data_IF_254930625137
#
_entry.id   IF_254930625137
#
_cell.length_a   1.000
_cell.length_b   1.000
_cell.length_c   1.000
_cell.angle_alpha   90.00
_cell.angle_beta   90.00
_cell.angle_gamma   90.00
#
_symmetry.space_group_name_H-M   'P 1'
#
loop_
_entity.id
_entity.type
_entity.pdbx_description
1 polymer ?
#
# COMPACT_ATOMS: atom_id res chain seq x y z
N UNK A 1 26.80 -14.38 77.39
CA UNK A 1 26.44 -15.34 76.44
C UNK A 1 25.39 -15.47 75.90
N UNK A 2 24.74 -14.27 75.38
CA UNK A 2 23.26 -14.57 74.74
C UNK A 2 23.10 -13.68 73.62
N UNK A 3 24.13 -12.61 73.84
CA UNK A 3 24.14 -11.64 72.55
C UNK A 3 24.97 -11.43 71.02
N UNK A 4 25.75 -12.53 71.68
CA UNK A 4 26.22 -12.87 69.88
C UNK A 4 25.18 -13.79 68.71
N UNK A 5 24.30 -14.50 69.68
CA UNK A 5 23.36 -15.34 68.64
C UNK A 5 22.29 -14.52 68.19
N UNK A 6 22.06 -13.59 68.71
CA UNK A 6 21.04 -12.67 68.21
C UNK A 6 21.36 -11.73 66.93
N UNK A 7 22.71 -11.42 66.66
CA UNK A 7 23.37 -10.67 65.26
C UNK A 7 23.59 -11.79 63.96
N UNK A 8 23.83 -13.09 64.85
CA UNK A 8 24.04 -14.19 63.65
C UNK A 8 22.86 -14.10 62.88
N UNK A 9 21.66 -14.22 63.67
CA UNK A 9 20.07 -14.86 62.79
C UNK A 9 19.87 -13.51 62.15
N UNK A 10 20.22 -12.37 62.41
CA UNK A 10 19.53 -10.97 61.81
C UNK A 10 20.30 -11.02 60.16
N UNK A 11 21.73 -11.62 60.13
CA UNK A 11 22.64 -12.02 58.96
C UNK A 11 21.65 -12.77 57.66
N UNK A 12 21.56 -14.21 58.30
CA UNK A 12 20.90 -14.91 57.72
C UNK A 12 19.49 -14.70 57.58
N UNK A 13 18.38 -13.70 58.10
CA UNK A 13 17.41 -13.69 57.57
C UNK A 13 17.43 -12.49 56.00
N UNK A 14 18.39 -11.35 56.37
CA UNK A 14 19.02 -10.50 55.36
C UNK A 14 19.16 -11.07 54.57
N UNK A 15 19.90 -11.94 54.28
CA UNK A 15 20.57 -12.81 53.54
C UNK A 15 19.90 -13.75 52.77
N UNK A 16 18.54 -14.32 53.05
CA UNK A 16 17.46 -15.15 52.74
C UNK A 16 16.10 -14.08 52.11
N UNK A 17 15.84 -13.23 52.25
CA UNK A 17 15.40 -11.85 52.06
C UNK A 17 16.60 -11.76 50.47
N UNK A 18 17.90 -10.89 50.26
CA UNK A 18 18.16 -11.00 49.19
C UNK A 18 18.22 -12.08 48.09
N UNK A 19 18.30 -13.62 48.15
CA UNK A 19 18.07 -14.45 47.96
C UNK A 19 16.82 -14.65 47.24
N UNK A 20 15.66 -14.28 47.58
CA UNK A 20 14.39 -14.25 47.56
C UNK A 20 14.26 -13.29 46.27
N UNK A 21 14.76 -12.11 47.12
CA UNK A 21 14.16 -10.63 45.79
C UNK A 21 15.58 -10.89 44.60
N UNK A 22 16.60 -11.80 44.36
CA UNK A 22 17.11 -11.84 43.27
C UNK A 22 16.89 -13.43 42.61
N UNK A 23 16.06 -14.04 43.08
CA UNK A 23 15.27 -15.06 42.40
C UNK A 23 13.86 -14.54 41.94
N UNK A 24 12.81 -13.69 42.60
CA UNK A 24 12.11 -12.67 42.32
C UNK A 24 12.67 -11.85 40.78
N UNK A 25 13.66 -11.22 41.19
CA UNK A 25 14.19 -10.58 39.94
C UNK A 25 14.53 -11.43 38.52
N UNK A 26 15.25 -12.67 38.55
CA UNK A 26 16.01 -13.45 37.70
C UNK A 26 14.00 -13.90 37.13
N UNK A 27 13.37 -14.01 37.70
CA UNK A 27 12.06 -15.19 37.65
C UNK A 27 11.31 -13.58 36.63
N UNK A 28 10.93 -12.70 37.03
CA UNK A 28 10.83 -11.35 36.45
C UNK A 28 11.09 -11.07 34.90
N UNK A 29 12.85 -11.33 34.66
CA UNK A 29 13.38 -10.84 33.99
C UNK A 29 13.36 -12.04 32.92
N UNK A 30 12.94 -13.35 33.19
CA UNK A 30 12.77 -14.42 32.60
C UNK A 30 11.13 -14.88 32.02
N UNK A 31 10.85 -14.12 32.73
CA UNK A 31 8.98 -13.99 32.36
C UNK A 31 8.78 -12.98 31.25
N UNK A 32 9.47 -11.67 31.86
CA UNK A 32 9.47 -10.62 30.60
C UNK A 32 10.38 -11.42 29.09
N UNK A 33 11.55 -11.89 29.36
CA UNK A 33 12.42 -12.12 28.17
C UNK A 33 10.96 -13.17 27.02
N UNK A 34 10.56 -14.03 28.03
CA UNK A 34 9.82 -15.46 27.14
C UNK A 34 8.11 -14.42 26.51
N UNK A 35 7.95 -13.74 27.66
CA UNK A 35 7.01 -12.61 27.27
C UNK A 35 7.30 -11.97 25.81
N UNK A 36 8.77 -11.19 25.62
CA UNK A 36 9.07 -10.57 24.43
C UNK A 36 9.34 -11.63 23.25
N UNK A 37 10.21 -12.77 23.59
CA UNK A 37 10.15 -14.21 22.47
C UNK A 37 8.93 -14.56 21.90
N UNK A 38 7.76 -14.80 22.79
CA UNK A 38 6.22 -14.94 22.58
C UNK A 38 6.07 -13.96 21.69
N UNK A 39 5.76 -12.72 21.57
CA UNK A 39 5.45 -11.44 21.50
C UNK A 39 6.19 -11.29 19.79
N UNK A 40 7.72 -11.48 20.04
CA UNK A 40 8.52 -11.95 18.72
C UNK A 40 8.00 -12.97 17.51
N UNK A 41 7.78 -14.20 17.94
CA UNK A 41 7.49 -15.42 17.56
C UNK A 41 5.90 -14.84 17.01
N UNK A 42 5.01 -14.05 17.63
CA UNK A 42 3.48 -13.81 17.43
C UNK A 42 3.88 -12.82 15.96
N UNK A 43 4.86 -11.96 15.85
CA UNK A 43 5.57 -10.72 14.76
C UNK A 43 5.43 -11.66 13.69
N UNK A 44 6.56 -12.23 14.53
CA UNK A 44 7.39 -12.85 12.69
C UNK A 44 6.27 -13.78 12.16
N UNK A 45 4.86 -14.49 12.65
CA UNK A 45 3.94 -15.13 12.45
C UNK A 45 3.46 -14.48 11.57
N UNK A 46 2.75 -13.05 12.27
CA UNK A 46 2.08 -11.94 11.58
C UNK A 46 2.54 -11.99 10.02
N UNK A 47 4.17 -11.63 10.38
CA UNK A 47 4.74 -10.63 8.61
C UNK A 47 4.40 -11.97 8.06
N UNK A 48 4.98 -12.94 8.49
CA UNK A 48 4.74 -14.34 7.62
C UNK A 48 3.29 -14.31 6.29
N UNK A 49 2.01 -14.35 7.74
CA UNK A 49 1.27 -14.43 7.29
C UNK A 49 0.34 -13.68 5.87
N UNK A 50 1.03 -12.33 6.66
CA UNK A 50 0.95 -10.96 5.62
C UNK A 50 1.70 -11.25 4.19
N UNK A 51 2.95 -11.92 4.28
CA UNK A 51 3.57 -12.23 3.08
C UNK A 51 2.80 -13.44 2.02
N UNK A 52 2.57 -14.07 2.90
CA UNK A 52 1.37 -15.27 2.23
C UNK A 52 0.11 -14.42 1.52
N UNK A 53 -0.32 -14.15 2.35
CA UNK A 53 -1.87 -12.60 1.96
C UNK A 53 -1.32 -11.98 0.78
N UNK A 54 -0.65 -11.05 0.99
CA UNK A 54 0.72 -10.45 -0.36
C UNK A 54 0.60 -11.15 -1.94
N UNK A 55 1.07 -12.46 -1.50
CA UNK A 55 2.12 -13.38 -2.51
C UNK A 55 -0.12 -13.52 -3.52
N UNK A 56 -0.63 -14.26 -2.57
CA UNK A 56 -1.94 -14.69 -2.77
C UNK A 56 -2.58 -13.44 -3.46
N UNK A 57 -2.82 -12.23 -3.29
CA UNK A 57 -3.36 -11.04 -3.55
C UNK A 57 -2.77 -11.04 -4.53
N UNK A 58 -1.43 -10.54 -5.17
CA UNK A 58 -0.64 -10.55 -6.44
C UNK A 58 -1.07 -11.49 -7.58
N UNK A 59 -1.31 -12.90 -6.98
CA UNK A 59 -1.57 -13.58 -7.94
C UNK A 59 -2.76 -13.34 -8.11
N UNK A 60 -4.29 -13.26 -7.12
CA UNK A 60 -5.16 -13.32 -8.12
C UNK A 60 -5.43 -11.94 -8.90
N UNK A 61 -4.90 -11.26 -8.28
CA UNK A 61 -4.56 -9.69 -9.10
C UNK A 61 -4.16 -9.92 -10.25
N UNK A 62 -3.39 -10.70 -10.97
CA UNK A 62 -2.85 -10.90 -12.05
C UNK A 62 -3.58 -11.78 -12.58
N UNK A 63 -4.95 -12.94 -12.23
CA UNK A 63 -5.72 -13.75 -12.49
C UNK A 63 -6.65 -12.96 -13.40
N UNK A 64 -7.13 -11.91 -12.16
CA UNK A 64 -8.28 -11.01 -12.23
C UNK A 64 -8.16 -10.36 -13.62
N UNK A 65 -6.85 -9.43 -13.62
CA UNK A 65 -6.33 -8.92 -15.07
C UNK A 65 -6.32 -9.74 -16.42
N UNK A 66 -6.09 -10.80 -16.00
CA UNK A 66 -5.90 -11.67 -17.16
C UNK A 66 -7.51 -12.07 -17.20
N UNK A 67 -8.52 -12.31 -16.75
CA UNK A 67 -9.54 -12.89 -16.73
C UNK A 67 -10.44 -11.29 -17.37
N UNK A 68 -9.88 -10.11 -17.23
CA UNK A 68 -10.73 -8.94 -17.34
C UNK A 68 -10.22 -8.66 -19.19
N UNK A 69 -8.95 -8.91 -19.48
CA UNK A 69 -8.02 -8.82 -20.84
C UNK A 69 -9.17 -9.98 -21.79
N UNK A 70 -9.45 -11.41 -21.06
CA UNK A 70 -9.87 -11.81 -21.61
C UNK A 70 -11.13 -11.82 -22.01
N UNK A 71 -11.89 -11.41 -21.07
CA UNK A 71 -13.51 -11.15 -21.49
C UNK A 71 -13.28 -10.02 -22.10
N UNK A 72 -13.06 -9.03 -21.98
CA UNK A 72 -12.66 -7.38 -23.11
C UNK A 72 -12.66 -7.71 -24.32
N UNK A 73 -11.92 -9.20 -24.79
CA UNK A 73 -11.49 -9.91 -26.23
C UNK A 73 -12.54 -10.26 -26.61
N UNK A 74 -13.47 -11.26 -25.68
CA UNK A 74 -14.91 -12.00 -25.82
C UNK A 74 -15.98 -11.02 -26.30
N UNK A 75 -15.65 -9.88 -25.25
CA UNK A 75 -16.81 -8.99 -25.97
C UNK A 75 -16.85 -7.93 -26.55
N UNK A 76 -15.61 -7.39 -27.25
CA UNK A 76 -15.47 -6.88 -28.57
C UNK A 76 -15.89 -8.00 -30.10
N UNK A 77 -15.43 -9.33 -29.58
CA UNK A 77 -16.04 -10.54 -30.68
C UNK A 77 -17.61 -10.39 -30.77
N UNK A 78 -18.07 -10.76 -29.20
CA UNK A 78 -19.74 -10.76 -29.01
C UNK A 78 -19.97 -9.45 -30.03
N UNK A 79 -19.76 -8.39 -29.95
CA UNK A 79 -20.16 -7.47 -30.55
C UNK A 79 -20.19 -7.37 -31.91
N UNK A 80 -19.23 -7.69 -32.44
CA UNK A 80 -18.99 -8.11 -34.20
C UNK A 80 -19.58 -9.07 -34.69
N UNK A 81 -20.50 -10.18 -33.74
CA UNK A 81 -21.03 -11.42 -33.95
C UNK A 81 -22.61 -10.78 -34.27
N UNK A 82 -22.73 -9.27 -32.76
CA UNK A 82 -24.59 -8.70 -33.17
C UNK A 82 -24.42 -7.95 -33.98
N UNK A 83 -23.25 -7.26 -34.72
CA UNK A 83 -23.54 -6.84 -35.83
C UNK A 83 -23.69 -7.57 -37.12
N UNK A 84 -22.87 -8.45 -37.10
CA UNK A 84 -23.32 -9.43 -38.54
C UNK A 84 -24.26 -10.25 -38.29
N UNK A 85 -24.92 -10.54 -37.53
CA UNK A 85 -26.71 -11.16 -37.16
C UNK A 85 -27.56 -10.07 -37.53
N UNK A 86 -27.22 -8.63 -37.01
CA UNK A 86 -28.43 -8.02 -37.17
C UNK A 86 -28.51 -7.37 -38.77
N UNK A 87 -27.45 -7.48 -39.24
CA UNK A 87 -27.29 -7.25 -40.70
C UNK A 87 -27.50 -8.27 -41.89
N UNK A 88 -27.42 -9.26 -41.27
CA UNK A 88 -28.22 -10.83 -41.90
C UNK A 88 -29.88 -10.87 -41.32
N UNK A 89 -29.75 -10.22 -40.51
CA UNK A 89 -31.82 -10.34 -40.38
C UNK A 89 -32.36 -9.58 -41.12
N UNK A 90 -31.52 -8.43 -41.33
CA UNK A 90 -31.98 -7.17 -42.02
C UNK A 90 -32.13 -7.68 -43.86
N UNK A 91 -31.23 -8.12 -43.92
CA UNK A 91 -31.13 -8.98 -45.34
C UNK A 91 -32.04 -9.87 -45.59
N UNK A 92 -32.49 -10.91 -44.51
CA UNK A 92 -33.52 -11.43 -44.41
C UNK A 92 -35.05 -10.96 -44.54
N UNK A 93 -34.94 -10.05 -43.57
CA UNK A 93 -36.72 -9.49 -43.47
C UNK A 93 -36.86 -8.54 -45.17
N UNK A 94 -35.85 -8.20 -45.52
CA UNK A 94 -35.86 -7.77 -47.22
C UNK A 94 -36.15 -8.50 -48.36
N UNK A 95 -35.69 -9.78 -47.89
CA UNK A 95 -35.78 -10.65 -49.19
C UNK A 95 -36.92 -11.71 -48.92
N UNK A 96 -37.60 -11.77 -47.49
CA UNK A 96 -38.93 -12.44 -47.30
C UNK A 96 -39.99 -10.92 -47.86
N UNK A 97 -39.93 -9.96 -47.37
CA UNK A 97 -40.78 -8.42 -48.01
C UNK A 97 -40.85 -8.90 -49.37
N UNK A 98 -39.44 -9.31 -50.40
CA UNK A 98 -39.31 -8.95 -51.88
C UNK A 98 -40.32 -10.58 -51.89
N UNK A 99 -40.39 -11.12 -51.34
CA UNK A 99 -41.16 -12.72 -51.56
C UNK A 99 -43.03 -12.84 -51.29
N UNK A 100 -42.90 -12.18 -50.32
CA UNK A 100 -44.60 -11.69 -50.11
C UNK A 100 -45.37 -11.07 -50.97
N UNK A 101 -44.39 -9.62 -51.83
CA UNK A 101 -45.07 -8.99 -52.89
C UNK A 101 -44.89 -9.77 -53.93
N UNK A 102 -44.01 -10.78 -54.26
CA UNK A 102 -44.39 -11.43 -55.20
C UNK A 102 -45.43 -12.71 -55.05
N UNK A 103 -45.82 -13.21 -53.98
CA UNK A 103 -46.74 -14.39 -53.50
C UNK A 103 -47.65 -13.53 -53.72
N UNK A 104 -48.17 -12.14 -53.08
CA UNK A 104 -49.50 -11.35 -53.64
C UNK A 104 -49.92 -11.21 -54.94
N UNK A 105 -48.72 -10.85 -54.99
CA UNK A 105 -49.36 -10.81 -57.05
C UNK A 105 -49.42 -11.75 -57.73
N UNK A 106 -48.94 -13.17 -57.33
CA UNK A 106 -49.23 -14.06 -58.32
C UNK A 106 -50.76 -14.34 -57.86
N UNK A 107 -50.88 -14.29 -56.48
CA UNK A 107 -52.27 -14.53 -55.72
C UNK A 107 -53.68 -13.61 -56.16
N UNK A 108 -52.98 -12.49 -57.08
CA UNK A 108 -53.99 -11.62 -57.52
C UNK A 108 -54.49 -11.36 -58.66
N UNK A 109 -53.71 -12.30 -59.91
CA UNK A 109 -53.77 -12.23 -61.30
C UNK A 109 -54.21 -13.46 -61.70
N UNK A 110 -54.61 -14.51 -61.37
CA UNK A 110 -55.27 -15.86 -62.05
C UNK A 110 -56.37 -15.24 -63.15
N UNK A 111 -56.40 -14.91 -64.33
CA UNK A 111 -57.56 -14.98 -65.24
C UNK A 111 -56.98 -14.99 -66.58
N UNK A 112 -57.04 -16.42 -66.88
CA UNK A 112 -56.80 -16.88 -68.44
C UNK A 112 -56.11 -17.65 -69.38
N UNK A 113 -55.89 -18.67 -68.47
CA UNK A 113 -55.14 -20.17 -69.86
C UNK A 113 -55.07 -21.04 -68.98
N UNK A 114 -55.42 -22.14 -69.00
CA UNK A 114 -55.37 -23.66 -67.93
C UNK A 114 -54.05 -24.07 -67.76
N UNK A 115 -53.19 -24.05 -68.70
CA UNK A 115 -51.67 -24.84 -68.66
C UNK A 115 -51.16 -23.73 -67.91
N UNK A 116 -51.28 -22.27 -68.11
CA UNK A 116 -50.30 -21.37 -67.34
C UNK A 116 -50.59 -21.40 -66.03
N UNK A 117 -52.32 -21.17 -66.31
CA UNK A 117 -52.58 -21.26 -64.89
C UNK A 117 -52.17 -22.73 -63.70
N UNK A 118 -51.34 -24.07 -64.33
CA UNK A 118 -51.37 -24.69 -63.37
C UNK A 118 -49.77 -24.11 -62.91
N UNK A 119 -49.07 -24.14 -64.00
CA UNK A 119 -47.67 -23.62 -64.09
C UNK A 119 -47.48 -22.56 -63.00
N UNK A 120 -48.11 -21.61 -63.12
CA UNK A 120 -48.49 -20.63 -62.04
C UNK A 120 -49.00 -21.29 -60.86
N UNK A 121 -49.56 -22.01 -60.62
CA UNK A 121 -49.81 -22.59 -59.43
C UNK A 121 -48.68 -23.59 -58.67
N UNK A 122 -48.05 -24.07 -59.33
CA UNK A 122 -46.88 -24.93 -58.92
C UNK A 122 -45.93 -24.06 -58.98
N UNK A 123 -45.56 -23.09 -58.99
CA UNK A 123 -44.98 -21.85 -58.98
C UNK A 123 -45.12 -20.99 -57.52
N UNK A 124 -46.65 -20.75 -57.34
CA UNK A 124 -47.01 -19.75 -56.73
C UNK A 124 -46.99 -21.17 -54.81
N UNK A 125 -47.18 -22.34 -55.21
CA UNK A 125 -47.13 -23.55 -54.35
C UNK A 125 -45.62 -23.22 -53.61
N UNK A 126 -45.00 -23.30 -54.68
CA UNK A 126 -43.06 -23.69 -54.44
C UNK A 126 -42.98 -21.94 -53.61
N UNK A 127 -43.23 -21.23 -53.75
CA UNK A 127 -42.90 -19.88 -53.38
C UNK A 127 -43.61 -19.68 -52.09
N UNK A 128 -45.18 -20.38 -51.78
CA UNK A 128 -45.33 -20.39 -50.18
C UNK A 128 -44.72 -21.44 -49.36
N UNK A 129 -44.31 -22.24 -49.63
CA UNK A 129 -43.39 -23.07 -49.54
C UNK A 129 -41.90 -22.43 -49.09
N UNK A 130 -41.05 -21.48 -49.54
CA UNK A 130 -39.93 -20.72 -49.91
C UNK A 130 -40.25 -19.39 -48.66
N UNK A 131 -41.69 -18.87 -48.56
CA UNK A 131 -41.98 -18.25 -48.01
C UNK A 131 -41.95 -19.20 -46.26
N UNK A 132 -42.88 -19.71 -46.20
CA UNK A 132 -43.18 -20.34 -45.18
C UNK A 132 -41.63 -21.13 -44.63
N UNK A 133 -40.66 -21.40 -45.21
CA UNK A 133 -39.06 -21.23 -44.54
C UNK A 133 -38.57 -20.40 -44.66
N UNK A 134 -38.34 -19.68 -45.03
CA UNK A 134 -37.81 -18.29 -44.68
C UNK A 134 -38.49 -17.46 -43.68
N UNK A 135 -39.91 -17.25 -43.60
CA UNK A 135 -40.47 -17.14 -42.16
C UNK A 135 -39.86 -17.80 -40.81
N UNK A 136 -39.79 -19.14 -41.19
CA UNK A 136 -38.83 -20.07 -39.82
C UNK A 136 -37.72 -19.96 -39.68
N UNK A 137 -36.63 -19.01 -40.73
CA UNK A 137 -35.41 -18.82 -40.83
C UNK A 137 -35.60 -17.72 -39.82
N UNK A 138 -36.27 -16.76 -39.78
CA UNK A 138 -36.68 -15.38 -39.04
C UNK A 138 -36.63 -15.81 -37.83
N UNK A 139 -37.65 -16.62 -37.68
CA UNK A 139 -37.90 -16.77 -36.19
C UNK A 139 -37.24 -17.33 -35.63
N UNK A 140 -36.15 -18.60 -36.33
CA UNK A 140 -35.11 -19.17 -35.50
C UNK A 140 -34.12 -18.14 -35.43
N UNK A 141 -33.52 -17.16 -36.70
CA UNK A 141 -32.60 -16.26 -36.50
C UNK A 141 -32.79 -15.13 -35.32
N UNK A 142 -34.36 -14.89 -35.14
CA UNK A 142 -34.38 -13.98 -34.07
C UNK A 142 -34.55 -14.33 -32.65
N UNK A 143 -34.55 -15.60 -32.42
CA UNK A 143 -34.72 -16.55 -31.34
C UNK A 143 -33.08 -16.13 -30.95
N UNK A 144 -32.15 -16.59 -32.01
CA UNK A 144 -30.74 -16.68 -31.73
C UNK A 144 -29.93 -15.47 -31.76
N UNK A 145 -30.82 -14.33 -31.92
CA UNK A 145 -30.52 -12.66 -31.98
C UNK A 145 -30.99 -12.30 -30.63
N UNK A 146 -31.87 -13.16 -29.81
CA UNK A 146 -32.40 -12.45 -28.52
C UNK A 146 -31.54 -13.22 -27.38
N UNK A 147 -31.43 -14.84 -27.57
CA UNK A 147 -30.35 -15.64 -26.13
C UNK A 147 -29.05 -14.30 -26.82
N UNK A 148 -28.47 -14.26 -27.67
CA UNK A 148 -27.41 -13.47 -27.69
C UNK A 148 -27.03 -11.81 -26.77
N UNK A 149 -28.08 -11.75 -27.12
CA UNK A 149 -28.54 -9.91 -26.29
C UNK A 149 -28.73 -10.94 -24.40
N UNK A 150 -28.81 -11.54 -24.23
CA UNK A 150 -28.86 -12.64 -22.98
C UNK A 150 -28.08 -12.59 -22.34
N UNK A 151 -27.17 -12.95 -23.12
CA UNK A 151 -25.49 -13.60 -23.14
C UNK A 151 -24.52 -12.07 -23.21
N UNK A 152 -25.09 -11.42 -24.16
CA UNK A 152 -24.18 -9.69 -23.82
C UNK A 152 -24.56 -9.10 -22.62
N UNK A 153 -25.76 -9.28 -22.17
CA UNK A 153 -26.09 -8.29 -20.34
C UNK A 153 -25.88 -8.94 -19.72
N UNK A 154 -25.35 -10.53 -19.84
CA UNK A 154 -24.67 -10.88 -18.44
C UNK A 154 -23.34 -11.07 -18.80
N UNK A 155 -22.36 -10.98 -20.04
CA UNK A 155 -20.80 -10.64 -19.80
C UNK A 155 -20.93 -9.55 -19.60
N UNK A 156 -21.28 -8.50 -19.59
CA UNK A 156 -21.72 -7.03 -19.27
C UNK A 156 -21.44 -6.60 -17.79
N UNK A 157 -22.22 -7.17 -16.97
CA UNK A 157 -22.58 -7.41 -15.24
C UNK A 157 -21.22 -8.15 -14.79
N UNK A 158 -20.60 -9.28 -15.58
CA UNK A 158 -19.85 -9.82 -15.31
C UNK A 158 -18.26 -9.10 -15.53
N UNK A 159 -18.56 -8.45 -16.62
CA UNK A 159 -17.17 -7.17 -16.87
C UNK A 159 -17.36 -6.40 -15.82
N UNK A 160 -18.33 -5.34 -15.05
CA UNK A 160 -18.31 -4.47 -14.29
C UNK A 160 -17.99 -4.94 -12.89
N UNK A 161 -18.11 -6.31 -12.67
CA UNK A 161 -18.12 -6.47 -11.53
C UNK A 161 -16.16 -7.41 -11.17
N UNK A 162 -15.62 -7.80 -12.11
CA UNK A 162 -14.55 -7.89 -12.07
C UNK A 162 -13.49 -6.66 -12.16
N UNK A 163 -14.19 -5.73 -13.10
CA UNK A 163 -13.26 -4.02 -12.62
C UNK A 163 -13.18 -3.32 -11.33
N UNK A 164 -14.68 -3.69 -11.04
CA UNK A 164 -15.09 -3.06 -9.17
C UNK A 164 -14.03 -4.11 -8.36
N UNK A 165 -14.52 -5.13 -8.66
CA UNK A 165 -12.65 -6.39 -7.87
C UNK A 165 -11.63 -5.76 -8.45
N UNK A 166 -11.18 -5.83 -9.44
CA UNK A 166 -9.74 -5.43 -9.55
C UNK A 166 -9.87 -4.40 -9.15
N UNK A 167 -10.54 -3.04 -8.78
CA UNK A 167 -10.27 -1.88 -8.16
C UNK A 167 -9.87 -1.84 -6.82
N UNK A 168 -10.83 -3.10 -6.19
CA UNK A 168 -10.78 -3.23 -4.86
C UNK A 168 -9.33 -3.84 -4.59
N UNK A 169 -9.37 -5.10 -4.82
CA UNK A 169 -7.82 -5.33 -4.83
C UNK A 169 -6.54 -4.80 -4.79
N UNK A 170 -6.69 -3.47 -5.94
CA UNK A 170 -5.37 -2.45 -6.21
C UNK A 170 -5.15 -1.95 -5.19
N UNK A 171 -6.25 -1.14 -4.49
CA UNK A 171 -6.83 -0.71 -3.50
C UNK A 171 -5.98 -1.26 -2.11
N UNK A 172 -6.26 -2.40 -1.77
CA UNK A 172 -5.91 -3.53 -1.16
C UNK A 172 -4.60 -3.77 -0.74
N UNK A 173 -4.23 -4.27 -2.00
CA UNK A 173 -3.10 -4.37 -2.01
C UNK A 173 -1.95 -2.65 -1.34
N UNK A 174 -2.32 -1.83 -2.13
CA UNK A 174 -1.76 -0.61 -1.89
C UNK A 174 -1.87 -0.63 -0.34
N UNK A 175 -3.14 0.03 -0.03
CA UNK A 175 -3.16 0.00 1.64
C UNK A 175 -1.92 -1.07 2.22
N UNK A 176 -2.47 -2.42 1.83
CA UNK A 176 -0.86 -3.60 2.72
C UNK A 176 0.18 -3.17 2.46
N UNK A 177 0.57 -2.47 1.33
CA UNK A 177 2.36 -2.19 1.03
C UNK A 177 2.79 -0.51 1.84
N UNK A 178 1.18 0.40 1.98
CA UNK A 178 1.87 1.54 2.91
C UNK A 178 2.11 1.12 4.18
N UNK A 179 1.17 0.35 4.74
CA UNK A 179 1.90 -0.10 6.17
C UNK A 179 2.73 -0.82 6.71
N UNK A 180 2.33 -2.02 6.06
CA UNK A 180 3.49 -3.08 6.12
C UNK A 180 4.84 -2.88 5.62
N UNK A 181 4.84 -1.67 4.76
CA UNK A 181 6.24 -1.35 4.25
C UNK A 181 6.73 -0.27 4.88
N UNK A 182 5.71 0.16 6.63
CA UNK A 182 6.62 1.26 7.15
C UNK A 182 7.71 0.30 8.07
N UNK A 183 9.00 1.18 7.78
CA UNK A 183 10.34 1.02 8.53
C UNK A 183 10.44 1.67 10.02
N UNK A 184 10.77 0.75 10.78
CA UNK A 184 10.75 2.05 12.31
C UNK A 184 12.13 1.70 12.14
N UNK A 185 12.36 2.68 12.96
CA UNK A 185 13.92 2.98 13.62
C UNK A 185 13.92 3.13 14.83
N UNK A 186 15.71 2.93 15.76
CA UNK A 186 15.76 2.68 16.77
C UNK A 186 17.00 3.70 16.99
N UNK A 187 17.79 3.45 18.54
CA UNK A 187 18.48 3.48 18.56
C UNK A 187 18.65 5.04 18.39
N UNK A 188 18.63 6.36 18.29
CA UNK A 188 18.91 7.41 17.79
C UNK A 188 19.67 8.32 18.75
N UNK A 189 21.43 8.03 18.31
CA UNK A 189 22.10 8.79 18.76
C UNK A 189 22.47 10.33 17.95
N UNK A 190 22.66 11.45 19.34
CA UNK A 190 22.32 12.88 18.94
C UNK A 190 24.17 13.34 18.93
N UNK A 191 24.38 13.88 18.73
CA UNK A 191 25.95 14.23 19.12
C UNK A 191 26.42 15.79 18.61
N UNK A 192 26.04 17.12 19.13
CA UNK A 192 27.08 17.99 18.76
C UNK A 192 28.61 18.14 18.12
N UNK A 193 28.35 18.54 17.50
CA UNK A 193 30.02 18.10 16.29
C UNK A 193 30.91 19.55 15.93
N UNK A 194 32.06 19.65 16.04
CA UNK A 194 33.02 21.18 16.16
C UNK A 194 33.65 20.94 14.83
N UNK A 195 33.20 21.55 13.56
CA UNK A 195 34.32 21.53 12.67
C UNK A 195 35.57 22.15 13.14
N UNK A 196 36.58 21.19 12.57
CA UNK A 196 38.21 21.79 12.62
C UNK A 196 38.53 21.65 11.23
N UNK A 197 39.61 23.23 10.75
CA UNK A 197 40.15 23.44 9.85
C UNK A 197 40.63 21.74 9.16
N UNK A 198 41.18 21.15 9.73
CA UNK A 198 42.73 20.01 9.71
C UNK A 198 41.57 18.68 9.17
N UNK A 199 39.97 19.00 9.43
CA UNK A 199 39.31 17.63 8.82
C UNK A 199 38.55 16.43 10.12
N UNK A 200 39.26 16.59 11.53
CA UNK A 200 39.29 16.19 12.26
C UNK A 200 38.24 16.67 12.90
N UNK A 201 37.07 16.43 12.93
CA UNK A 201 35.80 16.90 13.65
C UNK A 201 35.79 16.25 15.16
N UNK A 202 35.44 17.39 16.38
CA UNK A 202 35.28 16.66 17.55
C UNK A 202 33.97 16.70 18.06
N UNK A 203 33.24 15.64 18.27
CA UNK A 203 32.37 14.99 19.10
C UNK A 203 31.72 16.25 20.57
N UNK A 204 30.44 16.07 20.67
CA UNK A 204 30.57 16.96 22.02
C UNK A 204 28.75 17.48 22.55
N UNK A 205 28.97 18.13 23.77
CA UNK A 205 27.71 18.16 24.11
C UNK A 205 27.01 19.80 24.48
N UNK A 206 28.86 20.38 24.03
CA UNK A 206 28.39 22.40 24.20
C UNK A 206 28.38 23.06 22.98
N UNK A 207 27.01 23.90 23.54
CA UNK A 207 26.22 24.63 22.50
C UNK A 207 27.50 25.08 21.87
N UNK A 208 27.84 26.34 22.36
CA UNK A 208 28.99 27.10 21.90
C UNK A 208 30.00 26.77 21.06
N UNK A 209 30.68 25.37 21.08
CA UNK A 209 31.19 24.78 20.08
C UNK A 209 30.39 23.87 19.18
N UNK A 210 29.35 23.92 18.95
CA UNK A 210 28.08 23.23 18.27
C UNK A 210 28.22 24.04 16.82
N UNK A 211 28.74 23.39 15.18
CA UNK A 211 28.64 23.74 14.74
C UNK A 211 27.79 23.27 13.73
N UNK A 212 27.66 21.98 13.92
CA UNK A 212 26.57 21.02 13.25
C UNK A 212 25.80 19.45 14.06
N UNK A 213 24.70 18.86 13.75
CA UNK A 213 24.41 18.38 14.76
C UNK A 213 24.53 16.74 14.05
N UNK A 214 24.86 16.26 14.53
CA UNK A 214 25.20 14.46 13.62
C UNK A 214 24.55 13.43 14.22
N UNK A 215 23.36 12.77 13.93
CA UNK A 215 22.22 12.38 14.05
C UNK A 215 22.44 10.89 13.43
N UNK A 216 22.76 10.07 14.20
CA UNK A 216 22.13 8.83 13.65
C UNK A 216 21.56 7.97 14.20
N UNK A 217 21.05 6.81 13.40
CA UNK A 217 19.64 5.99 13.50
C UNK A 217 19.76 4.86 12.91
N UNK A 218 18.87 3.69 13.26
CA UNK A 218 19.42 2.26 13.06
C UNK A 218 17.61 2.16 12.25
N UNK A 219 17.91 1.49 10.79
CA UNK A 219 16.93 1.12 10.55
C UNK A 219 16.59 -0.52 11.02
N UNK A 220 14.81 -1.04 11.44
CA UNK A 220 14.88 -2.07 11.73
C UNK A 220 14.62 -3.38 10.26
N UNK A 221 14.86 -4.18 10.27
CA UNK A 221 14.76 -5.35 8.94
C UNK A 221 12.75 -5.12 8.47
N UNK A 222 13.21 -4.76 7.31
CA UNK A 222 11.20 -4.95 6.92
C UNK A 222 11.68 -5.13 5.20
N UNK A 223 11.16 -6.64 5.22
CA UNK A 223 11.38 -7.27 3.60
C UNK A 223 10.28 -6.77 2.59
N UNK A 224 9.33 -6.06 3.17
CA UNK A 224 7.95 -5.86 2.12
C UNK A 224 8.87 -4.24 1.40
N UNK A 225 9.79 -3.56 2.18
CA UNK A 225 10.40 -2.97 1.65
C UNK A 225 11.32 -2.40 1.06
N UNK A 226 11.86 -4.00 1.31
CA UNK A 226 13.66 -4.54 0.69
C UNK A 226 13.83 -4.41 -1.10
N UNK A 227 14.96 -3.91 -1.30
CA UNK A 227 15.30 -3.35 -2.32
C UNK A 227 14.67 -2.23 -2.96
N UNK A 228 14.56 -1.27 -2.68
CA UNK A 228 13.66 0.07 -2.66
C UNK A 228 14.29 1.25 -2.50
N UNK A 229 14.98 2.57 -2.49
CA UNK A 229 14.90 3.96 -2.36
C UNK A 229 13.50 3.98 -1.15
N UNK A 230 14.16 4.77 0.12
CA UNK A 230 13.50 4.77 0.85
C UNK A 230 13.88 5.95 1.60
N UNK A 231 12.75 6.90 1.94
CA UNK A 231 12.91 8.37 2.20
C UNK A 231 12.41 8.21 3.73
N UNK A 232 13.56 9.25 4.42
CA UNK A 232 12.89 9.32 6.05
C UNK A 232 12.99 10.82 6.56
N UNK A 233 12.17 11.48 6.67
CA UNK A 233 12.07 12.96 7.00
C UNK A 233 13.01 12.93 8.81
N UNK A 234 13.50 13.89 8.91
CA UNK A 234 14.29 13.73 10.11
C UNK A 234 13.66 15.35 10.83
N UNK A 235 13.07 15.42 12.12
CA UNK A 235 12.37 16.62 12.54
C UNK A 235 13.18 17.04 13.97
N UNK A 236 14.12 18.01 13.89
CA UNK A 236 14.61 18.38 14.87
C UNK A 236 13.79 19.53 15.49
N UNK A 237 13.77 19.31 16.76
CA UNK A 237 12.89 20.46 17.56
C UNK A 237 13.87 21.22 18.23
N UNK A 238 13.90 22.63 18.65
CA UNK A 238 15.11 23.21 19.23
C UNK A 238 14.19 23.18 20.58
N UNK A 239 15.11 24.16 21.55
CA UNK A 239 14.64 24.36 23.17
C UNK A 239 13.55 25.10 23.26
N UNK A 240 13.28 25.79 22.02
CA UNK A 240 12.09 26.79 21.92
C UNK A 240 11.19 26.09 21.68
N UNK A 241 10.91 24.69 21.40
CA UNK A 241 9.91 24.17 20.83
C UNK A 241 9.51 24.08 19.54
N UNK A 242 10.27 24.91 18.63
CA UNK A 242 10.29 24.92 17.20
C UNK A 242 11.19 23.89 16.28
N UNK A 243 10.62 23.70 15.38
CA UNK A 243 11.11 22.87 14.40
C UNK A 243 12.42 23.67 13.69
N UNK A 244 13.62 23.00 13.73
CA UNK A 244 14.51 24.12 12.95
C UNK A 244 14.06 23.76 11.71
N UNK A 245 14.84 24.77 10.59
CA UNK A 245 14.48 25.12 9.17
C UNK A 245 15.44 25.74 8.53
N UNK A 246 16.19 25.19 8.13
CA UNK A 246 17.38 25.91 6.78
C UNK A 246 16.77 25.01 5.40
N UNK A 247 16.53 26.28 4.70
CA UNK A 247 16.62 26.20 3.38
C UNK A 247 17.60 25.32 2.41
N UNK A 248 18.78 25.73 3.35
CA UNK A 248 19.83 25.12 2.20
C UNK A 248 20.84 23.84 2.83
N UNK A 249 20.03 23.21 3.86
CA UNK A 249 19.98 22.15 4.40
C UNK A 249 18.83 21.19 3.71
N UNK A 250 17.85 21.43 3.12
CA UNK A 250 16.95 20.89 2.35
C UNK A 250 15.77 20.71 3.44
N UNK A 251 15.68 21.55 4.50
CA UNK A 251 14.25 21.52 4.94
C UNK A 251 13.35 22.07 4.07
N UNK A 252 12.06 20.98 4.70
CA UNK A 252 10.87 21.15 3.80
C UNK A 252 9.85 20.82 5.03
N UNK A 253 8.86 20.39 3.59
CA UNK A 253 7.53 19.81 4.11
C UNK A 253 7.05 18.14 3.43
N UNK A 254 6.52 17.75 4.84
CA UNK A 254 6.12 16.12 4.50
C UNK A 254 4.81 15.75 5.11
N UNK A 255 4.02 14.78 4.47
CA UNK A 255 2.50 14.47 4.42
C UNK A 255 2.74 13.86 6.12
N UNK A 256 2.48 14.27 6.99
CA UNK A 256 1.94 13.66 8.54
C UNK A 256 0.76 12.92 8.74
N UNK A 257 0.38 12.02 8.66
CA UNK A 257 -0.53 11.37 8.77
C UNK A 257 -1.21 11.17 10.42
N UNK A 258 0.06 11.21 11.07
CA UNK A 258 -0.16 11.28 12.61
C UNK A 258 -0.99 12.44 12.93
N UNK A 259 -0.42 13.83 12.50
CA UNK A 259 -0.56 15.21 13.19
C UNK A 259 -0.29 15.83 11.33
N UNK A 260 -1.54 16.02 10.38
CA UNK A 260 -1.11 17.11 9.44
C UNK A 260 -1.14 18.58 9.81
N UNK A 261 -1.35 18.86 10.50
CA UNK A 261 -0.52 20.35 11.03
C UNK A 261 0.66 20.63 11.44
N UNK A 262 1.34 19.58 11.95
CA UNK A 262 2.69 18.88 12.33
C UNK A 262 3.90 18.70 11.17
N UNK A 263 3.95 19.24 9.92
CA UNK A 263 4.21 18.71 8.48
C UNK A 263 5.46 19.35 8.43
N UNK A 264 6.50 19.89 8.87
CA UNK A 264 7.96 20.38 8.85
C UNK A 264 8.71 19.09 9.38
N UNK A 265 9.93 19.37 8.46
CA UNK A 265 11.08 18.34 9.02
C UNK A 265 12.23 19.45 7.99
N UNK A 266 13.56 19.01 9.26
CA UNK A 266 14.53 19.62 9.15
C UNK A 266 15.66 19.22 8.44
N UNK A 267 15.36 18.04 7.65
CA UNK A 267 16.34 17.33 6.69
C UNK A 267 15.46 16.01 6.48
N UNK A 268 15.95 15.76 4.80
CA UNK A 268 15.22 14.49 4.52
C UNK A 268 16.60 13.29 4.49
N UNK A 269 17.01 12.28 4.40
CA UNK A 269 17.50 11.38 3.10
C UNK A 269 16.97 10.12 3.12
N UNK A 270 17.40 9.82 1.87
CA UNK A 270 16.98 8.62 0.94
C UNK A 270 18.27 7.83 0.98
N UNK A 271 18.17 6.29 1.26
CA UNK A 271 18.64 5.46 1.27
C UNK A 271 18.15 4.23 0.78
N UNK A 272 19.28 3.45 0.05
CA UNK A 272 19.18 1.92 -0.72
C UNK A 272 18.86 1.19 0.40
N UNK A 273 17.44 0.57 0.84
CA UNK A 273 17.19 0.00 2.04
C UNK A 273 17.29 -1.41 1.24
N UNK A 274 17.78 -2.19 1.81
CA UNK A 274 18.17 -3.67 1.60
C UNK A 274 17.30 -4.43 2.40
N UNK A 275 17.00 -4.05 3.71
CA UNK A 275 15.66 -4.84 4.57
C UNK A 275 15.76 -6.22 4.80
N UNK A 276 17.21 -6.74 4.85
CA UNK A 276 17.61 -7.84 5.23
C UNK A 276 18.28 -8.02 7.09
N UNK A 277 19.38 -6.83 7.02
CA UNK A 277 19.99 -6.41 8.55
C UNK A 277 19.93 -5.42 9.37
N UNK A 278 19.88 -4.96 10.32
CA UNK A 278 19.51 -3.28 10.64
C UNK A 278 20.97 -2.64 10.17
N UNK A 279 20.61 -1.54 9.50
CA UNK A 279 21.13 -0.44 8.69
C UNK A 279 21.54 0.68 9.37
N UNK A 280 22.67 1.51 9.77
CA UNK A 280 22.66 2.43 10.30
C UNK A 280 23.41 3.50 9.68
N UNK A 281 22.19 4.82 9.81
CA UNK A 281 22.33 5.61 8.76
C UNK A 281 22.65 7.00 9.83
N UNK A 282 23.44 8.14 9.18
CA UNK A 282 24.12 9.10 9.66
C UNK A 282 23.93 10.30 8.88
N UNK A 283 23.74 11.13 9.07
CA UNK A 283 23.19 12.71 8.96
C UNK A 283 23.30 13.69 9.56
N UNK A 284 23.89 14.77 8.86
CA UNK A 284 25.01 16.06 9.22
C UNK A 284 23.48 16.95 9.46
N UNK A 285 23.18 17.70 10.19
CA UNK A 285 22.25 18.99 9.93
C UNK A 285 23.05 20.50 10.65
N UNK A 286 22.85 21.21 9.88
CA UNK A 286 23.52 23.02 9.96
C UNK A 286 22.50 24.02 10.17
N UNK A 287 22.65 24.97 11.00
CA UNK A 287 22.07 26.10 11.10
C UNK A 287 22.85 27.42 11.03
N UNK A 288 22.97 28.47 10.29
CA UNK A 288 23.47 29.90 10.44
C UNK A 288 23.59 30.61 11.86
N UNK A 289 22.71 30.02 12.51
CA UNK A 289 22.54 30.45 14.01
C UNK A 289 23.33 29.77 14.92
N UNK A 290 24.06 30.37 15.86
CA UNK A 290 24.80 29.52 17.00
C UNK A 290 23.76 28.60 17.72
N UNK A 291 23.79 27.38 17.99
CA UNK A 291 22.90 26.22 18.78
C UNK A 291 22.89 27.07 19.85
N UNK A 292 21.71 26.93 20.61
CA UNK A 292 21.05 27.12 22.07
C UNK A 292 20.98 26.29 22.98
N UNK A 293 21.85 26.71 24.34
CA UNK A 293 21.48 25.39 25.57
C UNK A 293 20.72 25.01 25.31
N UNK A 294 20.22 23.66 26.24
CA UNK A 294 18.70 22.91 26.16
C UNK A 294 18.84 21.98 25.80
N UNK A 295 17.49 21.20 25.18
CA UNK A 295 17.15 19.85 25.42
C UNK A 295 16.34 20.17 23.95
N UNK A 296 16.87 19.36 23.03
CA UNK A 296 16.37 19.25 21.92
C UNK A 296 15.76 17.78 21.65
N UNK A 297 14.60 17.67 20.83
CA UNK A 297 14.30 16.45 20.26
C UNK A 297 13.96 15.87 18.79
N UNK A 298 14.57 14.82 18.21
CA UNK A 298 15.05 14.72 17.38
C UNK A 298 13.93 13.29 16.81
N UNK A 299 12.89 13.31 16.06
CA UNK A 299 12.09 12.59 15.45
C UNK A 299 12.36 12.20 14.04
N UNK A 300 11.99 10.64 13.87
CA UNK A 300 12.40 10.46 12.20
C UNK A 300 11.20 10.05 11.99
N UNK A 301 10.47 10.00 10.79
CA UNK A 301 9.09 9.91 10.34
C UNK A 301 9.62 9.15 8.72
N UNK A 302 8.89 8.02 8.65
CA UNK A 302 8.93 7.26 7.46
C UNK A 302 6.91 6.81 6.68
N UNK A 303 6.90 6.95 5.14
CA UNK A 303 5.36 6.94 5.00
C UNK A 303 4.79 7.87 5.87
N UNK A 304 5.20 8.78 6.30
CA UNK A 304 3.78 10.01 6.93
C UNK A 304 3.77 9.39 8.64
N UNK A 305 4.37 8.08 9.28
CA UNK A 305 4.08 8.08 10.59
C UNK A 305 5.76 8.06 11.53
N UNK A 306 5.74 8.65 12.21
CA UNK A 306 6.53 8.53 13.02
C UNK A 306 7.49 7.32 14.01
N UNK A 307 8.45 7.11 12.95
CA UNK A 307 9.43 5.85 13.03
C UNK A 307 10.22 5.72 14.42
N UNK A 308 10.45 6.58 15.20
CA UNK A 308 11.74 6.47 16.31
C UNK A 308 11.74 8.27 17.09
N UNK A 309 11.60 8.43 17.97
CA UNK A 309 12.15 9.81 18.80
C UNK A 309 13.18 9.64 19.93
N UNK A 310 13.83 10.37 19.99
CA UNK A 310 15.03 10.94 21.13
C UNK A 310 15.07 12.20 21.44
N UNK A 311 15.82 12.30 22.71
CA UNK A 311 16.23 13.99 22.97
C UNK A 311 17.40 13.59 23.52
N UNK A 312 18.04 14.36 23.35
CA UNK A 312 19.84 15.12 23.55
C UNK A 312 19.78 16.71 24.40
N UNK A 313 20.67 16.97 25.18
CA UNK A 313 20.73 18.30 25.94
C UNK A 313 22.65 18.55 25.36
N UNK A 314 21.96 20.05 24.78
CA UNK A 314 23.86 20.83 24.96
C UNK A 314 23.64 21.59 26.10
N UNK A 315 24.65 21.68 26.68
CA UNK A 315 25.18 22.29 27.96
C UNK A 315 25.53 23.71 27.85
N UNK A 316 25.26 24.45 28.43
CA UNK A 316 25.71 26.01 28.64
C UNK A 316 27.63 25.70 28.65
N UNK A 317 28.49 26.48 28.25
CA UNK A 317 29.94 26.76 28.44
C UNK A 317 29.72 26.69 30.19
N UNK A 318 30.95 26.06 30.52
CA UNK A 318 31.06 25.71 31.83
C UNK A 318 31.43 27.09 32.67
N UNK A 319 32.10 27.95 32.36
CA UNK A 319 32.50 29.06 32.68
C UNK A 319 31.21 29.59 32.73
N UNK A 320 30.08 29.96 32.06
CA UNK A 320 28.53 30.94 32.58
C UNK A 320 27.93 29.58 33.32
N UNK A 321 28.07 28.63 33.35
CA UNK A 321 27.57 28.15 34.55
C UNK A 321 27.86 28.07 35.78
N UNK A 322 28.93 28.61 35.90
CA UNK A 322 29.73 29.04 37.44
C UNK A 322 29.34 30.07 37.56
N UNK A 323 29.55 31.31 36.43
CA UNK A 323 28.90 32.54 36.63
C UNK A 323 27.89 32.93 36.90
N UNK A 324 26.42 31.98 36.62
CA UNK A 324 25.19 31.65 36.75
C UNK A 324 24.86 31.28 38.25
N UNK A 325 25.67 30.73 38.75
CA UNK A 325 25.56 30.02 40.75
C UNK A 325 26.18 30.78 41.25
N UNK A 326 26.98 31.86 40.79
CA UNK A 326 27.42 33.02 41.58
C UNK A 326 26.65 34.15 41.61
N UNK A 327 25.68 34.44 40.66
CA UNK A 327 25.26 35.03 40.99
C UNK A 327 23.44 35.00 41.90
N UNK A 328 23.29 34.15 41.82
CA UNK A 328 22.10 32.96 42.41
C UNK A 328 22.27 33.10 44.08
#
# INVERSE_FOLDING_TARGET
>A
MNEEKKSENRGRGLYLILIFLLLGLNGWLFFNAFKNKEAQELSASQIEEAKILYSKLEVQYAQAKQQLDDQMGDFTQKDSLIAVYQAELDSKRNEIATLLKTCNFFNGGVTTNQKKLDEVKEEVVSMEVDCSSYKAQLDELNAKYLALQEDYEELQIMYEKEVARSEDLTFSKDSILEIGGFISSKDISITGVRKKGNGNDSEGQNAKHTDRLKICFDLLPNKLSAGKSQTFFVKIIGPTGKTLFNDDEGSGEFVNKEKPEDNLFSKAVTVNYDGGDVESHCLYWEQEEEFKAGTYTVKVYHNGYMSSRSTFTLKKPVMEDLMSRIKS
#
